data_IF_103972735316
#
_entry.id   IF_103972735316
#
_cell.length_a   1.000
_cell.length_b   1.000
_cell.length_c   1.000
_cell.angle_alpha   90.00
_cell.angle_beta   90.00
_cell.angle_gamma   90.00
#
_symmetry.space_group_name_H-M   'P 1'
#
loop_
_entity.id
_entity.type
_entity.pdbx_description
1 polymer ?
#
# COMPACT_ATOMS: atom_id res chain seq x y z
N UNK A 1 1.42 -2.08 -4.33
CA UNK A 1 1.36 -3.18 -3.61
C UNK A 1 0.25 -4.45 -3.09
N UNK A 2 -0.92 -3.86 -3.53
CA UNK A 2 -1.67 -4.13 -3.99
C UNK A 2 -1.97 -5.69 -4.95
N UNK A 3 -1.73 -5.86 -5.79
CA UNK A 3 -0.88 -7.04 -7.51
C UNK A 3 0.11 -7.70 -6.01
N UNK A 4 1.09 -6.87 -5.27
CA UNK A 4 1.89 -7.86 -5.15
C UNK A 4 1.22 -8.85 -3.94
N UNK A 5 0.56 -8.16 -3.09
CA UNK A 5 -0.39 -9.48 -2.16
C UNK A 5 -1.27 -10.00 -2.59
N UNK A 6 -1.60 -9.51 -3.55
CA UNK A 6 -2.75 -10.74 -4.66
C UNK A 6 -1.73 -11.75 -4.80
N UNK A 7 -0.91 -11.15 -5.44
CA UNK A 7 0.09 -12.13 -6.39
C UNK A 7 1.12 -13.41 -5.41
N UNK A 8 1.05 -13.18 -4.46
CA UNK A 8 1.02 -13.74 -3.07
C UNK A 8 0.61 -14.70 -2.24
N UNK A 9 -1.14 -14.55 -2.98
CA UNK A 9 -2.29 -15.25 -2.26
C UNK A 9 -2.99 -14.62 -1.78
N UNK A 10 -2.77 -13.45 -1.36
CA UNK A 10 -2.87 -12.94 0.23
C UNK A 10 -4.30 -11.99 -0.27
N UNK A 11 -4.88 -12.27 0.24
CA UNK A 11 -6.53 -11.70 0.49
C UNK A 11 -6.21 -10.07 1.05
N UNK A 12 -6.04 -9.16 0.12
CA UNK A 12 -6.06 -7.61 0.12
C UNK A 12 -7.40 -6.77 -0.17
N UNK A 13 -7.50 -5.75 0.81
CA UNK A 13 -8.73 -5.07 0.77
C UNK A 13 -8.61 -4.15 -0.76
N UNK A 14 -9.70 -4.33 -1.36
CA UNK A 14 -9.78 -3.76 -2.71
C UNK A 14 -10.98 -2.84 -2.70
N UNK A 15 -10.79 -2.30 -3.90
CA UNK A 15 -11.95 -1.17 -4.19
C UNK A 15 -11.90 -0.55 -5.81
N UNK A 16 -11.64 0.36 -5.89
CA UNK A 16 -11.81 1.38 -7.13
C UNK A 16 -10.14 1.08 -7.60
N UNK A 17 -9.06 0.17 -6.94
CA UNK A 17 -7.76 1.00 -7.49
C UNK A 17 -7.22 1.68 -8.17
N UNK A 18 -7.66 2.80 -8.33
CA UNK A 18 -7.33 3.78 -9.17
C UNK A 18 -6.94 5.36 -7.66
N UNK A 19 -7.10 4.69 -5.76
CA UNK A 19 -6.56 5.69 -4.70
C UNK A 19 -7.80 6.42 -4.68
N UNK A 20 -9.20 6.02 -5.22
CA UNK A 20 -9.71 7.17 -4.91
C UNK A 20 -10.90 6.89 -3.95
N UNK A 21 -11.28 5.78 -4.22
CA UNK A 21 -12.35 5.11 -2.95
C UNK A 21 -11.54 4.61 -1.33
N UNK A 22 -10.56 4.82 -1.19
CA UNK A 22 -9.71 4.73 0.10
C UNK A 22 -9.91 3.38 0.81
N UNK A 23 -10.88 2.25 0.07
CA UNK A 23 -11.13 0.78 0.39
C UNK A 23 -9.78 -0.11 0.72
N UNK A 24 -8.33 0.31 -0.29
CA UNK A 24 -7.54 -0.08 0.16
C UNK A 24 -5.91 -0.25 0.88
N UNK A 25 -6.69 0.82 2.16
CA UNK A 25 -5.76 1.46 2.94
C UNK A 25 -5.23 0.53 4.06
N UNK A 26 -4.23 0.61 4.32
CA UNK A 26 -3.69 -0.29 5.42
C UNK A 26 -3.09 0.39 6.08
N UNK A 27 -1.90 0.09 7.34
CA UNK A 27 -1.06 0.34 8.07
C UNK A 27 -0.26 0.10 7.89
N UNK A 28 1.28 0.69 7.86
CA UNK A 28 1.79 0.53 7.22
C UNK A 28 3.17 -0.09 8.51
N UNK A 29 3.65 -1.10 8.88
CA UNK A 29 3.91 -1.51 10.07
C UNK A 29 5.55 -1.40 10.26
N UNK A 30 6.01 -1.19 9.03
CA UNK A 30 7.34 -0.84 9.12
C UNK A 30 8.22 -1.17 7.50
N UNK A 31 9.22 0.09 7.55
CA UNK A 31 9.84 0.64 5.78
C UNK A 31 9.29 1.75 5.46
N UNK A 32 9.34 2.01 4.30
CA UNK A 32 9.18 2.89 3.55
C UNK A 32 8.20 2.86 2.12
N UNK A 33 7.21 3.45 1.80
CA UNK A 33 6.60 3.68 0.40
C UNK A 33 6.49 4.82 0.23
N UNK A 34 5.94 4.84 -1.26
CA UNK A 34 6.11 6.04 -1.86
C UNK A 34 4.71 6.06 -3.17
N UNK A 35 4.15 7.30 -2.68
CA UNK A 35 2.62 7.30 -3.63
C UNK A 35 3.14 7.35 -4.99
N UNK A 36 2.78 6.78 -5.95
CA UNK A 36 2.96 6.71 -7.30
C UNK A 36 2.88 7.98 -8.27
N UNK A 37 1.67 8.53 -7.70
CA UNK A 37 0.57 9.69 -8.40
C UNK A 37 1.28 11.22 -7.58
N UNK A 38 1.81 10.89 -6.33
CA UNK A 38 2.19 12.56 -5.76
C UNK A 38 3.77 12.34 -5.64
N UNK A 39 4.27 11.05 -5.43
CA UNK A 39 5.76 10.97 -5.30
C UNK A 39 5.83 11.17 -4.41
N UNK A 40 4.94 11.56 -3.03
CA UNK A 40 5.24 11.31 -1.33
C UNK A 40 5.90 10.20 -0.65
N UNK A 41 6.62 10.39 0.18
CA UNK A 41 6.68 8.51 1.20
C UNK A 41 5.96 8.63 1.99
N UNK A 42 5.70 7.48 2.52
CA UNK A 42 4.99 7.47 3.94
C UNK A 42 5.95 5.98 4.42
N UNK A 43 6.22 6.75 5.92
CA UNK A 43 6.96 5.49 7.10
C UNK A 43 5.97 4.79 7.81
N UNK A 44 6.82 4.14 8.51
CA UNK A 44 6.35 3.67 9.65
C UNK A 44 5.30 3.75 10.54
N UNK A 45 3.66 3.91 10.45
CA UNK A 45 2.97 4.19 11.47
C UNK A 45 1.56 4.58 10.45
N UNK A 46 2.17 5.19 9.19
CA UNK A 46 1.77 5.89 8.24
C UNK A 46 0.04 4.92 7.39
N UNK A 47 -0.77 5.24 7.46
CA UNK A 47 -1.86 4.39 6.58
C UNK A 47 -1.95 5.27 5.12
N UNK A 48 -1.35 3.65 4.45
CA UNK A 48 -0.55 4.38 2.72
C UNK A 48 -2.40 2.86 1.66
N UNK A 49 -2.59 3.89 1.08
CA UNK A 49 -3.47 3.33 -0.46
C UNK A 49 -2.75 2.07 -1.18
N UNK A 50 -1.98 0.82 -0.60
CA UNK A 50 -2.14 -0.01 -1.31
C UNK A 50 -2.09 -0.34 -2.60
N UNK A 51 -3.28 -0.13 -3.27
CA UNK A 51 -3.30 -0.01 -4.67
C UNK A 51 -2.67 1.49 -5.87
N UNK A 52 -1.71 2.25 -4.83
CA UNK A 52 -0.98 3.23 -5.78
C UNK A 52 0.16 3.58 -4.85
N UNK A 53 0.56 2.85 -4.03
CA UNK A 53 1.77 2.80 -3.26
C UNK A 53 3.10 1.54 -4.14
N UNK A 54 4.24 2.01 -3.79
CA UNK A 54 5.12 1.06 -4.05
C UNK A 54 5.90 1.15 -3.04
N UNK A 55 6.51 0.03 -2.59
CA UNK A 55 7.51 -0.28 -1.59
C UNK A 55 8.84 0.72 -1.92
N UNK A 56 8.98 1.53 -1.67
CA UNK A 56 10.68 1.94 -1.30
C UNK A 56 11.87 1.41 -1.00
N UNK A 57 11.87 0.12 -0.71
CA UNK A 57 12.72 -1.25 0.43
C UNK A 57 11.74 -2.08 0.83
N UNK A 58 12.46 -2.59 1.80
CA UNK A 58 11.67 -3.70 2.54
C UNK A 58 10.77 -2.95 3.34
N UNK A 59 9.41 -3.84 3.22
CA UNK A 59 8.31 -3.27 3.82
C UNK A 59 7.43 -3.89 4.25
N UNK A 60 6.89 -3.99 5.99
CA UNK A 60 5.71 -4.58 6.41
C UNK A 60 4.34 -4.02 6.44
N UNK A 61 3.11 -4.61 5.77
CA UNK A 61 1.91 -4.02 5.92
C UNK A 61 1.02 -5.14 6.75
N UNK A 62 0.26 -4.18 8.36
CA UNK A 62 -0.55 -5.50 8.48
C UNK A 62 -1.93 -5.58 7.38
N UNK A 63 -1.99 -6.64 7.48
CA UNK A 63 -3.52 -7.40 6.72
C UNK A 63 -4.68 -7.50 7.47
#
# INVERSE_FOLDING_TARGET
LLEAGEQAGIQMPFGCRMGICQSCVLPLESGHVRDIRSGDEHGEGDRIQTCISAASGDCTLKI
#
